data_IF_055127388451
#
_entry.id   IF_055127388451
#
_cell.length_a   1.000
_cell.length_b   1.000
_cell.length_c   1.000
_cell.angle_alpha   90.00
_cell.angle_beta   90.00
_cell.angle_gamma   90.00
#
_symmetry.space_group_name_H-M   'P 1'
#
loop_
_entity.id
_entity.type
_entity.pdbx_description
1 polymer ?
#
# COMPACT_ATOMS: atom_id res chain seq x y z
N UNK A 1 59.72 22.64 -33.25
CA UNK A 1 58.62 21.71 -33.40
C UNK A 1 57.88 20.77 -33.00
N UNK A 2 57.23 21.36 -31.52
CA UNK A 2 56.90 20.90 -30.65
C UNK A 2 55.98 21.54 -29.43
N UNK A 3 55.56 22.76 -30.14
CA UNK A 3 54.35 23.63 -29.18
C UNK A 3 52.71 22.30 -29.42
N UNK A 4 52.66 22.10 -30.90
CA UNK A 4 51.52 21.16 -30.96
C UNK A 4 51.22 19.99 -30.42
N UNK A 5 52.59 19.37 -30.52
CA UNK A 5 52.44 18.11 -29.44
C UNK A 5 52.00 17.63 -28.60
N UNK A 6 52.42 18.77 -27.47
CA UNK A 6 52.08 18.87 -26.25
C UNK A 6 50.77 19.42 -25.92
N UNK A 7 50.04 20.15 -26.85
CA UNK A 7 48.63 20.79 -26.28
C UNK A 7 48.19 19.61 -26.94
N UNK A 8 47.85 18.98 -27.87
CA UNK A 8 47.23 17.19 -28.66
C UNK A 8 47.11 16.68 -27.57
N UNK A 9 48.39 16.36 -26.65
CA UNK A 9 48.46 15.28 -25.95
C UNK A 9 47.55 15.52 -24.59
N UNK A 10 47.61 16.50 -24.00
CA UNK A 10 46.97 17.47 -22.78
C UNK A 10 45.47 17.55 -23.18
N UNK A 11 44.71 17.62 -24.42
CA UNK A 11 43.41 17.72 -24.72
C UNK A 11 43.08 16.42 -24.79
N UNK A 12 43.92 15.12 -25.22
CA UNK A 12 43.46 13.78 -24.79
C UNK A 12 43.57 12.61 -23.90
N UNK A 13 44.01 13.49 -23.15
CA UNK A 13 44.46 13.06 -21.66
C UNK A 13 43.12 13.73 -21.05
N UNK A 14 42.69 15.18 -20.93
CA UNK A 14 41.70 15.79 -20.49
C UNK A 14 40.21 14.87 -20.88
N UNK A 15 39.90 14.68 -22.24
CA UNK A 15 39.02 14.19 -22.92
C UNK A 15 38.58 12.99 -22.30
N UNK A 16 39.44 12.07 -22.08
CA UNK A 16 39.63 10.73 -21.40
C UNK A 16 39.83 10.38 -19.36
N UNK A 17 39.44 11.81 -18.86
CA UNK A 17 39.49 11.81 -17.56
C UNK A 17 37.94 12.18 -17.67
N UNK A 18 37.29 12.88 -18.17
CA UNK A 18 35.95 13.45 -18.23
C UNK A 18 35.01 12.13 -18.36
N UNK A 19 35.27 11.03 -19.06
CA UNK A 19 34.58 9.64 -19.44
C UNK A 19 34.26 8.81 -18.47
N UNK A 20 34.79 9.34 -17.03
CA UNK A 20 34.82 8.28 -15.93
C UNK A 20 34.08 8.67 -14.93
N UNK A 21 32.95 9.78 -14.94
CA UNK A 21 31.74 9.95 -13.90
C UNK A 21 30.81 9.26 -14.42
N UNK A 22 30.66 8.59 -15.01
CA UNK A 22 29.57 7.21 -15.09
C UNK A 22 29.01 6.13 -15.03
N UNK A 23 29.48 5.74 -14.18
CA UNK A 23 28.95 4.40 -13.99
C UNK A 23 29.05 4.60 -12.15
N UNK A 24 27.68 5.19 -11.52
CA UNK A 24 26.81 4.53 -10.40
C UNK A 24 26.50 3.83 -9.91
N UNK A 25 26.94 2.19 -10.15
CA UNK A 25 26.29 1.48 -10.19
C UNK A 25 25.20 1.69 -8.61
N UNK A 26 23.68 1.57 -9.15
CA UNK A 26 22.86 1.44 -8.73
C UNK A 26 22.67 -0.20 -8.24
N UNK A 27 23.21 -0.27 -6.71
CA UNK A 27 23.34 -1.38 -5.63
C UNK A 27 22.06 -1.47 -5.40
N UNK A 28 21.28 -2.43 -5.67
CA UNK A 28 20.09 -2.84 -4.94
C UNK A 28 19.91 -2.61 -4.05
N UNK A 29 18.82 -1.97 -3.80
CA UNK A 29 18.32 -1.60 -2.54
C UNK A 29 18.47 -3.42 -1.20
N UNK A 30 19.12 -2.83 -0.29
CA UNK A 30 18.86 -4.53 0.18
C UNK A 30 17.66 -4.49 1.36
N UNK A 31 17.08 -5.18 1.06
CA UNK A 31 15.31 -5.52 1.33
C UNK A 31 15.40 -6.02 2.84
N UNK A 32 14.04 -6.19 3.43
CA UNK A 32 13.96 -7.35 4.55
C UNK A 32 12.49 -7.61 4.51
N UNK A 33 12.03 -8.70 5.09
CA UNK A 33 11.11 -9.20 5.17
C UNK A 33 10.00 -8.39 6.57
N UNK A 34 8.69 -7.56 5.94
CA UNK A 34 8.36 -7.34 7.05
C UNK A 34 6.62 -7.74 7.40
N UNK A 35 5.96 -8.13 8.73
CA UNK A 35 5.02 -8.54 8.12
C UNK A 35 4.06 -7.56 7.51
N UNK A 36 2.88 -7.90 7.54
CA UNK A 36 2.10 -7.12 6.53
C UNK A 36 0.51 -7.18 7.00
N UNK A 37 -0.66 -5.98 6.79
CA UNK A 37 -2.10 -5.87 7.71
C UNK A 37 -3.02 -5.19 6.97
N UNK A 38 -4.06 -4.93 6.66
CA UNK A 38 -4.59 -4.08 6.04
C UNK A 38 -5.34 -3.36 7.52
N UNK A 39 -5.93 -2.37 7.47
CA UNK A 39 -6.78 -1.85 8.03
C UNK A 39 -7.75 -0.57 7.36
N UNK A 40 -9.41 -1.13 7.29
CA UNK A 40 -10.36 -0.54 6.79
C UNK A 40 -10.80 0.58 8.25
N UNK A 41 -10.87 1.29 7.48
CA UNK A 41 -11.37 2.57 8.61
C UNK A 41 -12.70 3.11 8.05
N UNK A 42 -13.20 2.93 6.89
CA UNK A 42 -14.20 3.42 6.09
C UNK A 42 -15.29 2.49 7.01
N UNK A 43 -16.34 3.07 7.55
CA UNK A 43 -17.53 2.65 7.98
C UNK A 43 -18.31 1.80 6.79
N UNK A 44 -19.20 0.63 6.68
CA UNK A 44 -19.76 -0.09 5.82
C UNK A 44 -19.61 -0.89 4.97
N UNK A 45 -17.48 -0.65 5.02
CA UNK A 45 -17.44 -1.28 3.34
C UNK A 45 -16.07 -2.30 3.94
N UNK A 46 -15.70 -3.23 3.67
CA UNK A 46 -14.56 -4.36 3.35
C UNK A 46 -13.61 -4.17 2.24
N UNK A 47 -12.15 -3.96 2.86
CA UNK A 47 -11.52 -4.65 2.06
C UNK A 47 -11.15 -6.13 1.81
N UNK A 48 -11.34 -6.76 0.29
CA UNK A 48 -11.27 -8.08 0.09
C UNK A 48 -9.84 -8.32 -0.08
N UNK A 49 -9.18 -7.70 -0.66
CA UNK A 49 -7.67 -7.76 -0.86
C UNK A 49 -7.03 -6.48 -1.61
N UNK A 50 -5.53 -6.49 -1.10
CA UNK A 50 -4.82 -5.25 -1.48
C UNK A 50 -3.90 -5.60 -1.54
N UNK A 51 -2.45 -5.15 -2.37
CA UNK A 51 -1.85 -5.26 -2.63
C UNK A 51 -0.43 -4.40 -3.07
N UNK A 52 0.87 -4.27 -2.47
CA UNK A 52 1.96 -3.13 -1.81
C UNK A 52 3.25 -2.95 -3.21
N UNK A 53 3.83 -2.97 -4.05
CA UNK A 53 3.94 -3.03 -5.24
C UNK A 53 3.62 -4.28 -5.78
N UNK A 54 2.91 -5.40 -5.72
CA UNK A 54 2.21 -6.46 -6.27
C UNK A 54 2.31 -7.61 -5.17
N UNK A 55 2.61 -7.20 -3.77
CA UNK A 55 3.17 -8.43 -2.67
C UNK A 55 1.54 -8.09 -2.32
N UNK A 56 0.56 -9.42 -2.41
CA UNK A 56 -0.41 -9.52 -1.84
C UNK A 56 -0.78 -9.66 -0.35
N UNK A 57 -1.67 -8.96 0.08
CA UNK A 57 -2.38 -8.86 1.51
C UNK A 57 -4.06 -9.09 1.42
N UNK A 58 -4.05 -10.53 2.45
CA UNK A 58 -5.75 -10.72 2.49
C UNK A 58 -6.53 -9.35 3.14
N UNK A 59 -7.81 -9.17 3.13
CA UNK A 59 -8.49 -8.27 3.62
C UNK A 59 -8.85 -8.23 5.30
N UNK A 60 -8.72 -9.35 5.77
CA UNK A 60 -9.12 -9.69 6.89
C UNK A 60 -8.59 -8.92 8.35
N UNK A 61 -8.06 -8.71 7.70
CA UNK A 61 -7.32 -7.38 9.13
C UNK A 61 -6.34 -8.14 10.10
N UNK A 62 -5.96 -9.63 10.05
CA UNK A 62 -4.93 -10.26 10.48
C UNK A 62 -3.61 -9.94 9.57
N UNK A 63 -2.58 -10.62 10.75
CA UNK A 63 -1.16 -10.29 10.31
C UNK A 63 -1.01 -11.14 8.70
N UNK A 64 -0.55 -10.80 7.72
CA UNK A 64 0.09 -12.10 6.52
C UNK A 64 1.48 -11.91 6.71
N UNK A 65 2.15 -13.11 6.04
CA UNK A 65 3.57 -13.03 6.04
C UNK A 65 3.69 -13.09 4.57
N UNK A 66 4.50 -11.98 4.30
CA UNK A 66 5.36 -10.85 4.50
C UNK A 66 5.73 -10.07 3.46
N UNK A 67 5.93 -8.83 3.48
CA UNK A 67 6.59 -8.55 2.17
C UNK A 67 7.61 -7.72 2.26
N UNK A 68 8.49 -7.56 1.22
CA UNK A 68 10.42 -7.18 1.03
C UNK A 68 9.61 -5.69 0.85
N UNK A 69 10.47 -5.21 2.20
CA UNK A 69 10.34 -3.60 1.82
C UNK A 69 12.09 -3.42 2.00
N UNK A 70 12.66 -2.43 1.27
CA UNK A 70 13.79 -1.63 1.17
C UNK A 70 14.20 -1.25 2.67
N UNK A 71 15.24 -1.66 3.24
CA UNK A 71 15.58 -1.42 4.23
C UNK A 71 15.92 0.14 4.87
N UNK A 72 15.81 0.98 3.94
CA UNK A 72 16.30 2.38 4.02
C UNK A 72 15.46 2.45 2.66
N UNK A 73 14.69 4.40 3.61
CA UNK A 73 14.20 4.84 2.32
C UNK A 73 14.83 6.01 1.81
N UNK A 74 14.26 6.29 0.09
CA UNK A 74 15.38 7.41 -0.02
C UNK A 74 14.31 8.10 -0.73
N UNK A 75 14.82 9.63 -0.94
CA UNK A 75 13.90 10.30 -1.74
C UNK A 75 13.42 10.15 -2.89
N UNK A 76 12.50 9.91 -3.82
CA UNK A 76 11.95 9.40 -4.77
C UNK A 76 11.22 7.73 -4.86
N UNK A 77 11.97 7.87 -3.75
CA UNK A 77 10.78 6.08 -3.57
C UNK A 77 9.34 6.47 -3.66
N UNK A 78 8.39 5.70 -4.81
CA UNK A 78 6.90 5.28 -4.69
C UNK A 78 6.97 3.75 -4.73
N UNK A 79 5.26 3.86 -4.49
CA UNK A 79 4.70 2.31 -4.48
C UNK A 79 3.47 2.67 -5.12
N UNK A 80 3.02 1.38 -5.72
CA UNK A 80 1.87 1.05 -6.65
C UNK A 80 1.08 -0.16 -4.77
N UNK A 81 -0.10 0.50 -4.87
CA UNK A 81 -1.02 0.00 -4.03
C UNK A 81 -2.51 -0.52 -4.83
N UNK A 82 -2.80 -1.49 -5.29
CA UNK A 82 -3.68 -1.83 -5.37
C UNK A 82 -4.59 -2.28 -4.33
N UNK A 83 -6.24 -2.12 -4.74
CA UNK A 83 -6.87 -2.71 -3.87
C UNK A 83 -8.49 -3.84 -3.96
N UNK A 84 -9.22 -4.37 -3.54
CA UNK A 84 -10.75 -4.32 -3.98
C UNK A 84 -11.83 -4.21 -2.59
N UNK A 85 -12.49 -3.29 -2.70
CA UNK A 85 -13.46 -2.89 -1.67
C UNK A 85 -14.57 -4.06 -2.22
N UNK A 86 -15.31 -4.29 -1.05
CA UNK A 86 -16.66 -5.08 -1.26
C UNK A 86 -17.58 -3.27 -0.51
N UNK A 87 -18.68 -2.85 -1.32
CA UNK A 87 -19.09 -1.59 -0.83
C UNK A 87 -20.10 -1.99 -0.02
N UNK A 88 -20.50 -3.38 0.03
CA UNK A 88 -21.73 -3.99 0.84
C UNK A 88 -21.92 -5.13 1.84
N UNK A 89 -20.49 -5.35 2.87
CA UNK A 89 -20.44 -6.70 2.92
C UNK A 89 -21.90 -7.40 3.59
N UNK A 90 -21.79 -8.74 3.07
CA UNK A 90 -22.56 -9.51 3.25
C UNK A 90 -24.14 -9.36 3.13
N UNK A 91 -24.28 -8.24 2.30
CA UNK A 91 -25.46 -7.56 1.76
C UNK A 91 -25.31 -7.84 0.15
N UNK A 92 -25.85 -7.93 -1.07
CA UNK A 92 -26.38 -8.01 -2.30
C UNK A 92 -27.41 -6.68 -2.66
N UNK A 93 -27.73 -6.19 -3.99
CA UNK A 93 -28.37 -4.99 -4.49
C UNK A 93 -30.20 -5.66 -3.89
N UNK A 94 -30.77 -4.65 -3.47
CA UNK A 94 -32.04 -4.57 -2.70
C UNK A 94 -32.29 -4.97 -1.41
N UNK A 95 -31.12 -5.50 -0.63
CA UNK A 95 -30.73 -5.46 0.68
C UNK A 95 -30.81 -7.50 0.81
N UNK A 96 -30.41 -8.26 -0.08
CA UNK A 96 -30.73 -9.87 -0.28
C UNK A 96 -29.82 -10.06 0.31
N UNK A 97 -29.99 -10.93 1.71
CA UNK A 97 -29.30 -11.57 2.63
C UNK A 97 -28.29 -12.84 2.16
N UNK A 98 -26.63 -13.27 2.73
CA UNK A 98 -26.57 -14.43 2.27
C UNK A 98 -27.50 -15.63 2.39
N UNK A 99 -27.78 -16.25 1.79
CA UNK A 99 -28.67 -17.57 1.80
C UNK A 99 -28.12 -18.40 3.19
N UNK A 100 -28.64 -19.50 3.88
CA UNK A 100 -28.20 -20.30 4.60
C UNK A 100 -27.52 -21.25 3.63
N UNK A 101 -26.10 -21.89 4.69
CA UNK A 101 -25.28 -22.81 3.77
C UNK A 101 -26.27 -23.78 3.96
N UNK A 102 -26.07 -25.16 3.80
CA UNK A 102 -26.30 -26.45 3.91
C UNK A 102 -26.32 -26.67 5.27
N UNK A 103 -27.07 -27.98 5.54
CA UNK A 103 -26.88 -28.78 6.75
C UNK A 103 -25.60 -29.24 7.29
N UNK A 104 -24.94 -29.32 6.33
CA UNK A 104 -23.12 -29.88 6.28
C UNK A 104 -22.26 -28.69 6.31
N UNK A 105 -22.76 -27.68 5.79
CA UNK A 105 -21.89 -26.40 6.09
C UNK A 105 -21.06 -25.83 4.67
N UNK A 106 -21.43 -26.74 3.75
CA UNK A 106 -20.89 -26.41 2.37
C UNK A 106 -22.60 -25.15 1.65
N UNK A 107 -21.43 -24.67 0.63
CA UNK A 107 -21.99 -23.56 0.04
C UNK A 107 -23.31 -23.84 -1.31
N UNK A 108 -24.51 -23.62 -1.40
CA UNK A 108 -25.41 -23.81 -1.83
C UNK A 108 -25.51 -23.32 -2.97
N UNK A 109 -26.55 -23.99 -3.84
CA UNK A 109 -26.41 -23.12 -5.68
C UNK A 109 -26.94 -21.70 -5.23
N UNK A 110 -28.00 -21.62 -4.28
CA UNK A 110 -28.18 -20.41 -4.03
C UNK A 110 -27.16 -19.51 -3.59
N UNK A 111 -26.80 -19.77 -2.60
CA UNK A 111 -25.37 -19.25 -2.09
C UNK A 111 -24.08 -18.73 -2.99
N UNK A 112 -24.18 -19.90 -4.14
CA UNK A 112 -23.15 -19.68 -5.58
C UNK A 112 -23.41 -18.54 -5.95
N UNK A 113 -24.60 -18.60 -6.50
CA UNK A 113 -25.18 -17.43 -7.47
C UNK A 113 -25.18 -16.08 -6.42
N UNK A 114 -25.11 -15.94 -5.27
CA UNK A 114 -25.26 -15.04 -4.20
C UNK A 114 -23.73 -14.45 -4.51
N UNK A 115 -22.87 -15.48 -4.26
CA UNK A 115 -21.68 -14.95 -4.20
C UNK A 115 -20.95 -14.46 -5.46
N UNK A 116 -21.92 -14.78 -6.49
CA UNK A 116 -21.48 -14.20 -7.96
C UNK A 116 -21.62 -12.95 -8.26
N UNK A 117 -23.44 -12.24 -8.21
CA UNK A 117 -24.17 -11.33 -7.88
C UNK A 117 -22.94 -10.49 -6.81
N UNK A 118 -22.83 -10.77 -6.02
CA UNK A 118 -22.06 -10.21 -4.62
C UNK A 118 -20.71 -9.93 -5.32
N UNK A 119 -20.00 -10.37 -6.05
CA UNK A 119 -18.13 -10.62 -6.29
C UNK A 119 -18.61 -9.15 -7.61
N UNK A 120 -19.08 -9.13 -8.12
CA UNK A 120 -19.51 -8.21 -9.64
C UNK A 120 -20.11 -6.53 -8.95
N UNK A 121 -19.61 -6.36 -7.68
CA UNK A 121 -20.01 -5.53 -7.21
C UNK A 121 -19.07 -4.60 -6.26
N UNK A 122 -17.84 -5.74 -6.43
CA UNK A 122 -16.36 -5.10 -5.86
C UNK A 122 -16.08 -4.52 -6.68
N UNK A 123 -15.30 -3.01 -6.31
CA UNK A 123 -14.86 -1.90 -6.69
C UNK A 123 -13.31 -1.87 -7.03
N UNK A 124 -12.63 -2.05 -7.69
CA UNK A 124 -11.29 -2.13 -8.05
C UNK A 124 -10.34 -0.41 -7.75
N UNK A 125 -9.80 -0.34 -7.05
CA UNK A 125 -8.44 0.36 -7.02
C UNK A 125 -6.78 0.97 -6.93
N UNK A 126 -6.56 1.93 -7.30
CA UNK A 126 -5.10 1.58 -7.93
C UNK A 126 -4.67 3.09 -7.78
N UNK A 127 -3.33 3.40 -6.73
CA UNK A 127 -2.90 4.27 -6.58
C UNK A 127 -1.46 4.33 -6.78
N UNK A 128 -0.65 4.87 -7.65
CA UNK A 128 0.52 4.84 -7.35
C UNK A 128 1.09 6.38 -6.29
N UNK A 129 1.99 6.32 -5.54
CA UNK A 129 2.33 7.44 -4.63
C UNK A 129 3.65 7.71 -4.23
N UNK A 130 4.15 8.42 -3.36
CA UNK A 130 5.03 8.32 -2.42
C UNK A 130 5.23 7.86 -1.87
N UNK A 131 6.48 6.79 -1.11
CA UNK A 131 6.31 6.28 0.04
C UNK A 131 6.88 7.24 1.49
N UNK A 132 5.53 7.30 1.88
CA UNK A 132 6.29 8.40 3.19
C UNK A 132 7.52 7.96 4.04
N UNK A 133 8.46 9.00 4.28
CA UNK A 133 9.89 8.87 4.39
C UNK A 133 9.73 7.61 6.03
N UNK A 134 10.71 6.67 6.18
CA UNK A 134 10.82 5.46 7.14
C UNK A 134 12.50 5.73 8.19
N UNK A 135 12.52 5.83 9.24
CA UNK A 135 13.83 5.70 9.33
C UNK A 135 13.88 3.66 10.21
N UNK A 136 12.86 3.51 10.60
CA UNK A 136 12.67 1.68 11.10
C UNK A 136 11.60 1.31 10.63
N UNK A 137 11.68 -0.02 9.55
CA UNK A 137 10.70 -0.61 9.46
C UNK A 137 9.92 -1.91 10.63
N UNK A 138 9.12 -1.23 10.55
CA UNK A 138 8.09 -2.22 11.67
C UNK A 138 7.38 -3.47 11.19
N UNK A 139 6.69 -3.08 10.23
CA UNK A 139 5.78 -3.67 9.48
C UNK A 139 5.11 -2.47 8.42
N UNK A 140 4.38 -3.36 7.36
CA UNK A 140 3.61 -2.83 6.14
C UNK A 140 1.77 -2.38 6.89
N UNK A 141 1.52 -1.61 7.15
CA UNK A 141 0.24 -1.22 7.59
C UNK A 141 -0.51 -0.41 6.57
N UNK A 142 -1.06 -1.18 5.65
CA UNK A 142 -2.22 -0.21 4.71
C UNK A 142 -3.30 -0.08 5.49
N UNK A 143 -3.49 1.58 5.92
CA UNK A 143 -4.53 1.98 6.04
C UNK A 143 -6.06 2.77 5.03
N UNK A 144 -6.69 2.26 4.84
CA UNK A 144 -7.67 2.62 3.92
C UNK A 144 -8.24 3.32 4.92
N UNK A 145 -8.30 5.06 4.22
CA UNK A 145 -8.95 6.72 4.79
C UNK A 145 -10.44 6.33 3.81
N UNK A 146 -11.31 6.99 4.24
CA UNK A 146 -12.52 7.87 3.42
C UNK A 146 -11.64 8.23 1.99
N UNK A 147 -12.73 8.37 1.40
CA UNK A 147 -12.61 9.01 -0.50
C UNK A 147 -11.30 8.43 -0.99
N UNK A 148 -11.36 7.04 -0.86
CA UNK A 148 -10.52 6.11 -1.70
C UNK A 148 -9.00 6.48 -1.27
N UNK A 149 -8.61 6.89 -0.13
CA UNK A 149 -7.41 6.91 0.14
C UNK A 149 -6.93 6.14 0.96
N UNK A 150 -5.52 5.97 0.88
CA UNK A 150 -4.46 4.93 1.26
C UNK A 150 -3.66 5.38 2.55
N UNK A 151 -3.13 5.06 3.10
CA UNK A 151 -1.73 5.56 3.64
C UNK A 151 -0.77 4.20 4.25
N UNK A 152 0.13 4.52 3.62
CA UNK A 152 1.18 2.86 3.97
C UNK A 152 2.08 3.24 5.45
N UNK A 153 1.55 2.70 6.20
CA UNK A 153 2.56 2.80 7.28
C UNK A 153 3.36 1.89 7.48
N UNK A 154 4.41 2.66 7.93
CA UNK A 154 6.18 1.53 7.52
C UNK A 154 6.47 1.85 8.80
N UNK A 155 7.15 2.99 9.42
CA UNK A 155 7.80 4.02 10.21
C UNK A 155 7.53 3.38 11.68
N UNK A 156 8.17 2.88 12.26
CA UNK A 156 8.08 2.29 13.79
C UNK A 156 7.66 3.43 14.35
N UNK A 157 8.29 4.58 14.72
CA UNK A 157 7.71 5.97 15.51
C UNK A 157 6.16 6.41 14.58
N UNK A 158 6.47 6.33 13.50
CA UNK A 158 4.97 6.65 13.43
C UNK A 158 3.64 5.92 13.25
N UNK A 159 4.03 4.53 13.26
CA UNK A 159 3.02 3.44 13.78
C UNK A 159 2.66 3.69 15.05
N UNK A 160 3.59 3.63 16.25
CA UNK A 160 3.52 4.42 17.33
C UNK A 160 2.68 5.50 17.74
N UNK A 161 2.67 6.57 17.40
CA UNK A 161 2.10 7.60 16.86
C UNK A 161 0.31 7.50 16.64
N UNK A 162 0.21 6.86 15.65
CA UNK A 162 -0.86 6.68 14.75
C UNK A 162 -1.86 5.44 15.90
N UNK A 163 -1.36 4.72 15.56
CA UNK A 163 -1.88 3.38 16.58
C UNK A 163 -1.77 3.57 18.36
N UNK A 164 -0.94 4.22 18.81
CA UNK A 164 -0.57 3.98 20.13
C UNK A 164 -1.95 4.94 21.07
N UNK A 165 -2.38 3.66 21.87
CA UNK A 165 -3.37 3.95 22.74
C UNK A 165 -4.63 3.79 22.38
N UNK A 166 -4.51 3.46 20.94
CA UNK A 166 -6.13 3.58 20.24
C UNK A 166 -6.77 1.79 20.43
N UNK A 167 -6.49 0.73 21.18
CA UNK A 167 -6.78 -0.39 21.32
C UNK A 167 -7.78 -0.57 22.22
N UNK A 168 -9.40 -0.94 21.30
CA UNK A 168 -10.15 -1.06 22.81
C UNK A 168 -10.87 0.58 23.00
N UNK A 169 -10.76 1.66 21.88
CA UNK A 169 -11.23 2.69 21.94
C UNK A 169 -12.29 2.78 20.60
N UNK A 170 -13.35 3.38 20.95
CA UNK A 170 -14.62 3.53 20.23
C UNK A 170 -14.56 4.40 19.00
N UNK A 171 -13.99 5.63 19.71
CA UNK A 171 -12.77 6.50 18.45
C UNK A 171 -11.76 6.34 17.72
N UNK A 172 -11.56 4.68 17.85
CA UNK A 172 -10.16 4.25 17.25
C UNK A 172 -9.65 4.57 15.85
N UNK A 173 -11.17 4.58 14.59
CA UNK A 173 -11.03 4.84 13.28
C UNK A 173 -11.02 6.40 12.99
N UNK A 174 -12.36 7.12 13.76
CA UNK A 174 -11.50 8.79 13.39
C UNK A 174 -10.77 9.17 13.81
N UNK A 175 -9.79 8.59 15.21
CA UNK A 175 -8.83 9.14 15.24
C UNK A 175 -7.54 8.39 14.45
N UNK A 176 -7.27 7.28 13.99
CA UNK A 176 -6.29 7.22 13.33
C UNK A 176 -6.44 8.39 12.19
N UNK A 177 -7.76 8.60 11.33
CA UNK A 177 -7.90 9.20 9.86
C UNK A 177 -7.33 10.44 10.22
N UNK A 178 -7.69 11.40 11.74
CA UNK A 178 -7.15 12.47 11.96
C UNK A 178 -5.50 12.90 12.38
N UNK A 179 -5.05 11.41 12.65
CA UNK A 179 -4.34 11.03 12.96
C UNK A 179 -2.90 11.57 12.04
N UNK A 180 -3.56 10.67 10.63
CA UNK A 180 -3.34 11.09 9.14
C UNK A 180 -3.21 11.69 8.24
N UNK A 181 -4.26 12.78 8.85
CA UNK A 181 -4.57 13.78 8.11
C UNK A 181 -5.68 13.48 6.85
N UNK A 182 -6.31 12.39 6.96
CA UNK A 182 -7.51 11.92 6.44
C UNK A 182 -8.37 13.12 6.62
N UNK A 183 -9.70 12.86 5.74
CA UNK A 183 -10.65 13.59 5.52
C UNK A 183 -11.90 12.30 5.86
N UNK A 184 -12.25 13.42 7.16
CA UNK A 184 -13.68 12.67 7.50
C UNK A 184 -14.56 12.23 6.85
N UNK A 185 -14.93 12.95 5.71
CA UNK A 185 -15.96 12.45 4.81
C UNK A 185 -15.59 13.05 3.24
N UNK A 186 -16.12 12.54 2.22
CA UNK A 186 -15.93 13.10 1.06
C UNK A 186 -16.91 13.76 0.63
N UNK A 187 -16.36 15.56 0.53
CA UNK A 187 -17.04 16.13 -0.25
C UNK A 187 -17.90 15.70 -1.62
N UNK A 188 -19.20 15.98 -1.52
CA UNK A 188 -20.02 15.10 -2.47
C UNK A 188 -19.53 15.44 -3.90
N UNK A 189 -19.24 14.80 -4.46
CA UNK A 189 -19.14 14.63 -6.52
C UNK A 189 -20.19 15.14 -6.30
N UNK A 190 -21.03 15.96 -7.44
CA UNK A 190 -22.52 16.01 -7.95
C UNK A 190 -22.62 15.32 -9.08
#
# INVERSE_FOLDING_TARGET
MEDNTMTRIALTIGLLLLGLAGCRSMERPKTLGAGARVVNTVAGTSIVHASFNGQGMGGGGGEECCVSLPEQWRPGMTATIEWVVDPSPGVNPGGIRQPPRSKYGSITAEGSRWYEVHEANYVRRKVTMAVPKYEKVSSLILVFLPCDEVYPLIDSAEQGRVLGGLRGREDRYPEMIRRLGGRQTCSGGG
#
